data_IF_685804311955
#
_entry.id   IF_685804311955
#
_cell.length_a   1.000
_cell.length_b   1.000
_cell.length_c   1.000
_cell.angle_alpha   90.00
_cell.angle_beta   90.00
_cell.angle_gamma   90.00
#
_symmetry.space_group_name_H-M   'P 1'
#
loop_
_entity.id
_entity.type
_entity.pdbx_description
1 polymer ?
#
# COMPACT_ATOMS: atom_id res chain seq x y z
N UNK A 1 -13.03 6.42 -41.61
CA UNK A 1 -12.34 5.66 -40.76
C UNK A 1 -12.31 6.20 -39.00
N UNK A 2 -13.17 5.86 -38.74
CA UNK A 2 -13.29 5.96 -36.75
C UNK A 2 -11.95 6.72 -36.46
N UNK A 3 -11.43 7.80 -36.13
CA UNK A 3 -10.30 7.77 -35.32
C UNK A 3 -10.25 6.60 -34.27
N UNK A 4 -9.13 6.39 -34.28
CA UNK A 4 -8.23 5.25 -33.43
C UNK A 4 -8.67 5.40 -31.89
N UNK A 5 -8.34 6.67 -31.32
CA UNK A 5 -8.87 6.64 -30.17
C UNK A 5 -10.24 6.84 -29.37
N UNK A 6 -11.32 6.49 -30.55
CA UNK A 6 -12.68 6.59 -30.48
C UNK A 6 -12.85 5.71 -30.53
N UNK A 7 -12.66 4.42 -31.09
CA UNK A 7 -12.34 3.03 -31.36
C UNK A 7 -12.18 2.57 -30.28
N UNK A 8 -10.36 2.86 -29.08
CA UNK A 8 -10.49 2.03 -28.30
C UNK A 8 -11.36 2.63 -27.16
N UNK A 9 -11.68 3.94 -26.74
CA UNK A 9 -12.43 4.39 -26.06
C UNK A 9 -13.66 3.49 -26.24
N UNK A 10 -14.62 3.88 -27.23
CA UNK A 10 -15.62 2.60 -27.38
C UNK A 10 -15.34 1.52 -26.84
N UNK A 11 -14.55 0.69 -27.17
CA UNK A 11 -14.16 -0.62 -26.31
C UNK A 11 -14.09 -1.15 -25.53
N UNK A 12 -13.24 -0.16 -25.07
CA UNK A 12 -13.40 -0.30 -23.17
C UNK A 12 -14.60 0.33 -22.63
N UNK A 13 -15.05 1.28 -22.94
CA UNK A 13 -16.27 1.76 -22.15
C UNK A 13 -17.35 0.41 -22.83
N UNK A 14 -17.53 -0.47 -23.65
CA UNK A 14 -18.12 -1.62 -23.51
C UNK A 14 -17.49 -2.70 -23.10
N UNK A 15 -16.26 -2.78 -22.97
CA UNK A 15 -15.66 -3.96 -21.87
C UNK A 15 -15.80 -3.80 -20.20
N UNK A 16 -15.76 -2.28 -19.90
CA UNK A 16 -16.10 -1.63 -18.55
C UNK A 16 -17.75 -2.26 -18.02
N UNK A 17 -19.02 -2.16 -19.22
CA UNK A 17 -19.98 -2.88 -18.61
C UNK A 17 -20.34 -4.27 -18.70
N UNK A 18 -19.15 -5.06 -19.77
CA UNK A 18 -19.27 -6.44 -19.26
C UNK A 18 -18.54 -6.65 -17.86
N UNK A 19 -17.43 -5.65 -17.21
CA UNK A 19 -16.87 -5.88 -16.26
C UNK A 19 -17.71 -5.54 -15.45
N UNK A 20 -18.43 -4.91 -15.15
CA UNK A 20 -19.55 -4.23 -14.13
C UNK A 20 -20.57 -5.34 -14.12
N UNK A 21 -20.92 -6.19 -14.57
CA UNK A 21 -21.65 -7.07 -14.70
C UNK A 21 -21.15 -8.77 -14.47
N UNK A 22 -19.94 -8.41 -14.05
CA UNK A 22 -19.48 -9.61 -13.84
C UNK A 22 -19.24 -10.98 -14.55
N UNK A 23 -19.10 -10.26 -15.93
CA UNK A 23 -19.06 -11.02 -17.33
C UNK A 23 -17.55 -11.09 -18.05
N UNK A 24 -16.72 -10.84 -17.46
CA UNK A 24 -15.22 -11.40 -17.35
C UNK A 24 -14.97 -12.21 -18.65
N UNK A 25 -15.13 -13.50 -18.65
CA UNK A 25 -15.03 -13.68 -20.06
C UNK A 25 -15.39 -12.99 -21.02
N UNK A 26 -16.78 -12.61 -21.19
CA UNK A 26 -17.47 -11.57 -22.44
C UNK A 26 -16.54 -10.82 -22.80
N UNK A 27 -16.04 -9.89 -21.69
CA UNK A 27 -15.60 -8.99 -21.66
C UNK A 27 -14.05 -9.35 -22.41
N UNK A 28 -13.24 -10.38 -22.14
CA UNK A 28 -11.94 -10.65 -22.67
C UNK A 28 -12.46 -11.11 -24.12
N UNK A 29 -13.39 -12.15 -24.49
CA UNK A 29 -13.80 -12.08 -25.81
C UNK A 29 -13.49 -10.99 -26.61
N UNK A 30 -14.92 -9.91 -26.29
CA UNK A 30 -15.17 -8.92 -26.79
C UNK A 30 -13.71 -8.16 -27.52
N UNK A 31 -13.20 -7.71 -26.35
CA UNK A 31 -11.51 -7.21 -27.02
C UNK A 31 -10.46 -7.81 -27.51
N UNK A 32 -10.32 -9.50 -27.39
CA UNK A 32 -9.92 -10.36 -28.06
C UNK A 32 -10.59 -9.95 -29.97
N UNK A 33 -11.67 -10.04 -29.76
CA UNK A 33 -12.42 -9.90 -31.43
C UNK A 33 -12.26 -8.29 -31.70
N UNK A 34 -12.52 -7.42 -30.96
CA UNK A 34 -11.81 -6.12 -31.44
C UNK A 34 -10.46 -5.85 -31.99
N UNK A 35 -9.45 -6.50 -30.94
CA UNK A 35 -7.96 -6.68 -31.27
C UNK A 35 -7.74 -7.27 -32.93
N UNK A 36 -8.49 -8.63 -32.86
CA UNK A 36 -8.45 -9.16 -33.99
C UNK A 36 -8.74 -8.82 -35.91
N UNK A 37 -10.27 -7.82 -35.32
CA UNK A 37 -10.34 -6.75 -36.18
C UNK A 37 -9.09 -5.83 -36.61
N UNK A 38 -8.72 -5.16 -35.49
CA UNK A 38 -7.43 -4.29 -35.81
C UNK A 38 -6.66 -4.79 -36.27
N UNK A 39 -5.97 -6.07 -35.90
CA UNK A 39 -4.64 -6.40 -36.81
C UNK A 39 -4.97 -7.00 -37.97
N UNK A 40 -6.13 -7.14 -39.04
CA UNK A 40 -6.38 -7.98 -39.55
C UNK A 40 -6.80 -6.46 -40.96
N UNK A 41 -6.34 -5.12 -40.74
CA UNK A 41 -6.72 -4.27 -41.16
C UNK A 41 -5.32 -4.06 -41.52
N UNK A 42 -5.51 -3.17 -43.47
CA UNK A 42 -4.04 -2.78 -43.78
C UNK A 42 -4.35 -1.66 -43.53
N UNK A 43 -3.14 -1.37 -42.87
CA UNK A 43 -2.44 0.25 -42.32
C UNK A 43 -1.60 0.42 -43.32
N UNK A 44 -1.77 1.55 -43.46
CA UNK A 44 0.07 2.20 -44.24
C UNK A 44 0.92 3.03 -42.83
N UNK A 45 2.37 2.55 -43.98
CA UNK A 45 3.84 2.96 -42.63
C UNK A 45 3.12 4.18 -41.29
N UNK A 46 2.62 5.24 -41.95
CA UNK A 46 2.65 6.30 -40.96
C UNK A 46 1.05 5.57 -40.14
N UNK A 47 0.08 5.20 -40.22
CA UNK A 47 -0.92 4.92 -39.42
C UNK A 47 -0.84 3.67 -38.75
N UNK A 48 0.28 2.60 -39.01
CA UNK A 48 0.80 1.46 -37.96
C UNK A 48 1.82 2.36 -36.98
N UNK A 49 2.52 3.34 -37.19
CA UNK A 49 3.53 4.01 -36.48
C UNK A 49 2.53 4.66 -35.12
N UNK A 50 1.66 5.43 -35.45
CA UNK A 50 0.68 6.33 -35.31
C UNK A 50 -0.21 5.43 -34.06
N UNK A 51 -0.58 4.33 -34.58
CA UNK A 51 -1.62 2.95 -34.00
C UNK A 51 -0.84 1.60 -33.65
N UNK A 52 0.69 1.98 -33.03
CA UNK A 52 1.25 1.06 -32.57
C UNK A 52 0.82 0.11 -31.02
N UNK A 53 0.27 1.91 -30.01
CA UNK A 53 -0.39 2.05 -28.60
C UNK A 53 -1.46 1.53 -29.16
N UNK A 54 -2.61 1.27 -29.73
CA UNK A 54 -3.74 1.05 -30.11
C UNK A 54 -3.85 -0.59 -29.54
N UNK A 55 -3.17 -1.46 -30.47
CA UNK A 55 -2.96 -2.80 -29.74
C UNK A 55 -2.61 -3.10 -29.01
N UNK A 56 -1.14 -2.75 -27.78
CA UNK A 56 -0.69 -2.60 -26.88
C UNK A 56 -1.47 -2.68 -25.30
N UNK A 57 -2.43 -1.64 -25.94
CA UNK A 57 -3.42 -1.17 -24.97
C UNK A 57 -4.27 -2.09 -24.44
N UNK A 58 -5.25 -2.91 -26.06
CA UNK A 58 -6.09 -3.79 -25.91
C UNK A 58 -5.52 -5.15 -25.20
N UNK A 59 -4.22 -5.35 -25.68
CA UNK A 59 -3.60 -6.04 -24.79
C UNK A 59 -2.80 -6.50 -23.68
N UNK A 60 -2.98 -5.26 -23.06
CA UNK A 60 -3.03 -4.61 -21.58
C UNK A 60 -4.06 -4.80 -20.90
N UNK A 61 -4.87 -4.36 -22.05
CA UNK A 61 -6.63 -4.49 -21.34
C UNK A 61 -7.26 -6.35 -21.14
N UNK A 62 -6.71 -7.34 -22.08
CA UNK A 62 -7.17 -8.13 -22.04
C UNK A 62 -6.08 -8.93 -20.95
N UNK A 63 -4.93 -8.99 -20.83
CA UNK A 63 -4.07 -9.94 -19.81
C UNK A 63 -4.69 -9.21 -18.59
N UNK A 64 -5.06 -8.11 -18.25
CA UNK A 64 -5.45 -7.59 -16.98
C UNK A 64 -6.79 -8.22 -16.59
N UNK A 65 -7.80 -9.20 -17.22
CA UNK A 65 -8.59 -9.85 -17.27
C UNK A 65 -7.94 -11.22 -17.16
N UNK A 66 -7.30 -11.79 -17.90
CA UNK A 66 -7.20 -13.06 -18.24
C UNK A 66 -5.68 -13.28 -17.07
N UNK A 67 -4.85 -12.87 -17.33
CA UNK A 67 -3.66 -13.60 -16.56
C UNK A 67 -3.72 -13.25 -14.58
N UNK A 68 -3.00 -14.15 -14.27
CA UNK A 68 -2.90 -13.73 -12.91
C UNK A 68 -2.62 -12.59 -12.29
N UNK A 69 -3.59 -12.15 -11.27
CA UNK A 69 -3.67 -10.44 -11.07
C UNK A 69 -3.94 -10.73 -9.42
N UNK A 70 -3.67 -10.00 -8.82
CA UNK A 70 -4.66 -9.69 -7.21
C UNK A 70 -4.26 -7.92 -6.69
N UNK A 71 -5.22 -7.83 -5.49
CA UNK A 71 -4.91 -6.74 -4.81
C UNK A 71 -4.63 -7.14 -3.36
N UNK A 72 -4.09 -6.28 -2.49
CA UNK A 72 -4.72 -6.63 -0.65
C UNK A 72 -5.97 -5.79 -1.01
N UNK A 73 -6.56 -6.20 0.38
CA UNK A 73 -7.81 -5.31 0.68
C UNK A 73 -7.44 -4.29 1.71
N UNK A 74 -8.51 -3.49 1.91
CA UNK A 74 -7.28 -2.40 2.51
C UNK A 74 -8.04 -2.21 3.80
N UNK A 75 -8.45 -3.02 4.66
CA UNK A 75 -9.32 -2.78 6.03
C UNK A 75 -8.47 -2.73 7.10
N UNK A 76 -7.16 -3.59 7.16
CA UNK A 76 -6.46 -3.33 8.61
C UNK A 76 -4.97 -3.49 8.18
N UNK A 77 -4.10 -2.42 8.74
CA UNK A 77 -2.87 -1.63 8.46
C UNK A 77 -2.19 -2.54 9.40
N UNK A 78 -2.71 -2.29 10.76
CA UNK A 78 -2.58 -3.07 12.04
C UNK A 78 -2.61 -4.20 12.82
N UNK A 79 -1.95 -4.83 12.90
CA UNK A 79 -2.71 -6.15 13.45
C UNK A 79 -1.73 -6.66 14.80
N UNK A 80 -2.10 -7.61 15.61
CA UNK A 80 -1.99 -7.62 16.85
C UNK A 80 -0.51 -8.77 17.16
N UNK A 81 0.48 -8.38 17.61
CA UNK A 81 2.11 -8.91 17.58
C UNK A 81 1.84 -10.21 18.46
N UNK A 82 2.63 -11.27 18.04
CA UNK A 82 2.86 -12.39 18.67
C UNK A 82 1.52 -13.21 18.41
N UNK A 83 0.45 -13.61 17.80
CA UNK A 83 -0.43 -14.66 17.57
C UNK A 83 0.15 -14.63 15.96
N UNK A 84 -0.33 -15.77 15.60
CA UNK A 84 -0.41 -15.89 13.49
C UNK A 84 -1.60 -15.09 13.30
N UNK A 85 -0.94 -14.06 12.31
CA UNK A 85 -1.67 -13.19 11.18
C UNK A 85 -1.78 -13.92 10.37
N UNK A 86 -2.70 -13.42 9.46
CA UNK A 86 -3.25 -12.87 8.63
C UNK A 86 -3.84 -11.87 7.65
N UNK A 87 -3.51 -11.98 6.34
CA UNK A 87 -4.54 -10.70 5.52
C UNK A 87 -4.48 -11.34 4.61
N UNK A 88 -6.24 -10.40 4.73
CA UNK A 88 -6.71 -10.93 2.96
C UNK A 88 -6.15 -10.19 1.65
N UNK A 89 -6.16 -10.53 0.93
CA UNK A 89 -5.66 -10.78 -0.52
C UNK A 89 -6.46 -11.28 -1.77
N UNK A 90 -7.42 -10.54 -2.08
CA UNK A 90 -7.91 -10.48 -3.43
C UNK A 90 -7.79 -10.94 -4.59
N UNK A 91 -7.60 -12.18 -5.26
CA UNK A 91 -6.81 -12.68 -6.32
C UNK A 91 -7.87 -13.29 -7.61
N UNK A 92 -7.02 -13.29 -8.54
CA UNK A 92 -7.52 -14.32 -10.00
C UNK A 92 -7.05 -14.61 -10.83
N UNK A 93 -7.58 -15.85 -11.31
CA UNK A 93 -6.28 -16.67 -12.53
C UNK A 93 -4.72 -17.03 -12.04
N UNK A 94 -4.96 -17.22 -10.61
CA UNK A 94 -3.77 -17.42 -9.98
C UNK A 94 -3.71 -18.55 -9.26
N UNK A 95 -2.75 -19.77 -9.60
CA UNK A 95 -2.76 -20.93 -8.67
C UNK A 95 -1.81 -21.54 -7.71
N UNK A 96 -1.10 -19.90 -7.66
CA UNK A 96 0.06 -20.37 -6.35
C UNK A 96 0.20 -18.48 -6.48
N UNK A 97 0.90 -18.93 -4.63
CA UNK A 97 1.64 -17.31 -4.58
C UNK A 97 2.68 -17.79 -3.42
N UNK A 98 4.03 -16.77 -4.05
CA UNK A 98 5.01 -16.83 -2.72
C UNK A 98 4.76 -15.58 -1.82
N UNK A 99 5.16 -15.57 -0.54
CA UNK A 99 4.80 -15.05 0.24
C UNK A 99 6.18 -14.33 1.32
N UNK A 100 6.31 -13.10 1.44
CA UNK A 100 7.97 -12.80 1.84
C UNK A 100 7.18 -11.54 2.65
N UNK A 101 7.90 -10.80 3.89
CA UNK A 101 8.26 -9.85 4.50
C UNK A 101 9.75 -9.47 4.66
N UNK A 102 9.43 -8.26 4.45
CA UNK A 102 10.82 -7.43 4.94
C UNK A 102 11.05 -6.57 5.86
N UNK A 103 11.44 -6.37 7.14
CA UNK A 103 11.47 -5.46 8.28
C UNK A 103 11.51 -3.71 7.66
N UNK A 104 10.73 -2.99 8.06
CA UNK A 104 11.27 -1.88 7.92
C UNK A 104 11.60 -0.46 9.05
N UNK A 105 12.52 -0.58 9.18
CA UNK A 105 13.74 0.34 10.17
C UNK A 105 12.84 1.67 10.04
N UNK A 106 11.30 1.85 10.79
CA UNK A 106 10.50 3.19 10.73
C UNK A 106 11.08 4.12 11.69
N UNK A 107 11.57 3.32 12.49
CA UNK A 107 12.68 4.23 13.64
C UNK A 107 13.11 5.41 13.05
N UNK A 108 14.11 4.57 12.47
CA UNK A 108 15.50 5.40 11.45
C UNK A 108 14.98 6.11 10.28
N UNK A 109 13.70 5.93 9.62
CA UNK A 109 12.93 6.77 8.81
C UNK A 109 12.52 7.74 9.55
N UNK A 110 11.71 7.28 10.77
CA UNK A 110 11.18 9.15 11.35
C UNK A 110 11.73 10.22 11.86
N UNK A 111 12.93 9.30 12.45
CA UNK A 111 14.27 10.20 13.46
C UNK A 111 14.17 11.05 12.05
N UNK A 112 15.72 10.59 10.52
CA UNK A 112 15.85 11.32 10.07
C UNK A 112 15.18 12.39 9.12
N UNK A 113 13.75 11.87 9.45
CA UNK A 113 12.30 13.18 9.12
C UNK A 113 12.38 13.95 9.94
N UNK A 114 12.70 13.56 11.02
CA UNK A 114 12.37 14.61 11.90
C UNK A 114 13.66 15.71 12.07
N UNK A 115 14.54 15.18 11.79
CA UNK A 115 15.93 16.06 12.06
C UNK A 115 15.91 16.74 10.70
N UNK A 116 15.37 16.66 9.08
CA UNK A 116 15.18 17.01 8.33
C UNK A 116 13.86 18.33 8.55
N UNK A 117 13.57 17.78 9.25
CA UNK A 117 12.10 19.25 9.43
C UNK A 117 12.56 20.25 10.36
N UNK A 118 13.56 19.69 11.45
CA UNK A 118 13.95 20.59 12.70
C UNK A 118 14.65 21.37 12.08
N UNK A 119 15.58 21.41 10.82
CA UNK A 119 16.62 21.62 10.13
C UNK A 119 15.93 22.80 9.24
N UNK A 120 14.97 22.33 8.36
CA UNK A 120 14.40 23.28 7.86
C UNK A 120 13.84 24.53 8.05
N UNK A 121 14.72 25.35 6.97
CA UNK A 121 14.53 26.86 7.46
C UNK A 121 13.40 27.27 6.90
N UNK A 122 12.66 27.29 5.51
CA UNK A 122 11.29 27.57 4.68
C UNK A 122 9.97 26.89 5.28
N UNK A 123 9.22 27.13 5.17
CA UNK A 123 8.18 26.38 5.59
C UNK A 123 7.41 25.20 3.65
N UNK A 124 7.97 25.99 2.74
CA UNK A 124 7.67 25.19 1.78
C UNK A 124 8.60 23.84 2.09
N UNK A 125 9.35 23.67 2.61
CA UNK A 125 10.81 22.67 2.44
C UNK A 125 9.86 21.51 3.75
N UNK A 126 9.98 21.81 4.68
CA UNK A 126 9.52 21.59 6.08
C UNK A 126 7.42 20.81 5.50
N UNK A 127 7.55 21.50 4.69
CA UNK A 127 5.96 21.16 4.59
C UNK A 127 6.02 19.97 3.07
N UNK A 128 6.96 19.83 2.35
CA UNK A 128 7.36 18.67 1.34
C UNK A 128 7.77 17.25 2.14
N UNK A 129 8.59 17.87 3.12
CA UNK A 129 9.10 16.65 4.35
C UNK A 129 7.93 16.18 4.99
N UNK A 130 7.43 16.81 5.51
CA UNK A 130 5.92 16.65 5.99
C UNK A 130 4.88 15.54 5.32
N UNK A 131 4.52 15.82 4.29
CA UNK A 131 3.22 14.93 3.55
C UNK A 131 3.88 13.52 3.09
N UNK A 132 5.24 13.91 3.02
CA UNK A 132 5.44 11.98 2.62
C UNK A 132 5.09 11.39 3.60
N UNK A 133 3.61 10.95 3.27
CA UNK A 133 2.48 9.75 3.90
C UNK A 133 3.65 8.24 3.27
N UNK A 134 2.94 7.67 4.31
CA UNK A 134 2.92 6.17 4.17
C UNK A 134 3.14 5.62 2.81
N UNK A 135 2.20 5.80 1.87
CA UNK A 135 2.12 5.37 0.00
C UNK A 135 3.12 5.86 -0.39
N UNK A 136 3.90 7.70 -0.46
CA UNK A 136 4.90 7.94 -1.10
C UNK A 136 6.34 6.93 -0.10
N UNK A 137 6.26 6.63 1.07
CA UNK A 137 7.16 5.68 1.64
C UNK A 137 7.42 4.21 0.92
N UNK A 138 6.18 4.08 0.63
CA UNK A 138 6.00 2.55 0.14
C UNK A 138 6.45 2.55 -1.16
N UNK A 139 6.01 3.38 -1.82
CA UNK A 139 6.65 4.00 -3.73
C UNK A 139 8.30 3.97 -3.46
N UNK A 140 8.52 5.07 -2.41
CA UNK A 140 10.34 4.62 -2.55
C UNK A 140 10.75 3.61 -2.36
N UNK A 141 10.39 3.14 -1.25
CA UNK A 141 10.88 1.82 -0.90
C UNK A 141 11.10 0.74 -1.69
N UNK A 142 10.27 1.03 -3.26
CA UNK A 142 9.99 -0.18 -4.61
C UNK A 142 10.50 0.50 -5.41
N UNK A 143 10.91 2.12 -5.45
CA UNK A 143 11.47 2.71 -6.38
C UNK A 143 12.60 3.29 -6.68
N UNK A 144 13.03 3.46 -5.32
CA UNK A 144 14.38 4.30 -5.28
C UNK A 144 15.43 3.25 -4.32
N UNK A 145 16.56 3.31 -4.85
CA UNK A 145 17.51 2.07 -4.21
C UNK A 145 18.20 2.68 -2.70
N UNK A 146 18.11 4.45 -3.21
CA UNK A 146 18.49 5.28 -1.75
C UNK A 146 17.65 4.71 -0.27
N UNK A 147 16.19 4.56 -0.45
CA UNK A 147 15.25 3.41 0.65
C UNK A 147 15.53 2.36 1.36
N UNK A 148 16.80 1.49 0.29
CA UNK A 148 16.76 0.32 0.81
C UNK A 148 18.01 -0.39 1.78
N UNK A 149 18.34 1.00 2.28
CA UNK A 149 18.49 1.10 3.73
C UNK A 149 17.47 0.98 5.30
N UNK A 150 16.63 1.30 4.70
CA UNK A 150 15.77 1.17 5.83
C UNK A 150 14.84 -0.58 5.78
N UNK A 151 15.36 -1.06 4.61
CA UNK A 151 14.85 -2.24 4.63
C UNK A 151 15.70 -3.67 5.30
N UNK A 152 15.25 -4.41 6.32
CA UNK A 152 15.79 -5.55 6.57
C UNK A 152 15.75 -6.70 5.96
N UNK A 153 16.72 -7.80 6.27
CA UNK A 153 16.57 -9.11 5.76
C UNK A 153 15.13 -9.36 5.26
N UNK A 154 15.09 -10.19 3.80
CA UNK A 154 13.34 -10.87 3.89
C UNK A 154 13.59 -12.05 4.60
N UNK A 155 12.17 -12.27 4.85
CA UNK A 155 11.83 -13.36 5.43
C UNK A 155 10.85 -13.94 4.96
N UNK A 156 11.21 -15.39 4.48
CA UNK A 156 9.92 -15.74 3.30
C UNK A 156 9.23 -16.48 3.86
N UNK A 157 7.83 -16.94 3.32
CA UNK A 157 7.24 -17.48 3.74
C UNK A 157 6.65 -18.94 2.87
N UNK A 158 5.95 -19.33 3.26
CA UNK A 158 5.90 -20.87 2.94
C UNK A 158 5.04 -20.44 1.11
N UNK A 159 5.39 -21.28 0.38
CA UNK A 159 4.43 -21.36 -0.56
C UNK A 159 3.30 -21.68 -0.81
N UNK A 160 2.22 -20.81 -1.43
CA UNK A 160 0.50 -20.62 -1.02
C UNK A 160 0.39 -21.19 -2.17
N UNK A 161 -0.82 -22.57 -1.98
CA UNK A 161 -1.53 -22.93 -2.98
C UNK A 161 -2.90 -21.94 -3.25
N UNK A 162 -3.54 -21.77 -4.07
CA UNK A 162 -4.26 -20.69 -4.34
C UNK A 162 -5.53 -21.26 -5.74
N UNK A 163 -6.65 -21.49 -5.14
CA UNK A 163 -7.65 -22.29 -5.90
C UNK A 163 -8.21 -21.31 -7.52
N UNK A 164 -7.51 -21.29 -8.41
CA UNK A 164 -7.62 -20.43 -9.81
C UNK A 164 -9.49 -20.29 -9.80
N UNK A 165 -10.52 -19.52 -9.90
CA UNK A 165 -11.31 -19.07 -9.55
C UNK A 165 -12.04 -19.68 -11.48
N UNK A 166 -12.89 -20.31 -11.44
CA UNK A 166 -13.16 -20.18 -12.89
C UNK A 166 -13.98 -18.49 -13.70
N UNK A 167 -14.27 -18.47 -14.53
CA UNK A 167 -14.53 -17.10 -15.29
C UNK A 167 -13.67 -15.65 -14.99
N UNK A 168 -12.69 -15.77 -14.70
CA UNK A 168 -12.06 -14.74 -14.04
C UNK A 168 -12.24 -14.20 -12.75
N UNK A 169 -13.18 -14.55 -12.21
CA UNK A 169 -13.66 -13.99 -10.81
C UNK A 169 -12.78 -13.81 -9.99
N UNK A 170 -12.64 -12.49 -9.06
CA UNK A 170 -12.19 -12.76 -7.99
C UNK A 170 -12.38 -13.32 -6.74
N UNK A 171 -11.23 -14.14 -6.41
CA UNK A 171 -11.27 -14.69 -4.59
C UNK A 171 -10.38 -14.70 -4.13
N UNK A 172 -10.92 -14.27 -2.90
CA UNK A 172 -10.25 -13.80 -1.35
C UNK A 172 -9.51 -14.85 -0.72
N UNK A 173 -7.99 -14.91 -0.43
CA UNK A 173 -7.05 -16.00 0.43
C UNK A 173 -6.27 -15.11 1.21
N UNK A 174 -6.57 -15.75 2.42
CA UNK A 174 -5.93 -15.41 3.80
C UNK A 174 -4.73 -16.09 3.52
N UNK A 175 -3.51 -14.76 3.26
CA UNK A 175 -2.17 -15.07 3.29
C UNK A 175 -1.62 -14.87 4.69
N UNK A 176 -0.93 -15.71 5.12
CA UNK A 176 -0.06 -16.04 6.65
C UNK A 176 1.06 -15.06 6.57
N UNK A 177 1.12 -14.34 7.31
CA UNK A 177 2.43 -13.72 7.82
C UNK A 177 3.59 -14.06 8.29
N UNK A 178 4.45 -14.36 7.25
CA UNK A 178 5.61 -15.41 8.10
C UNK A 178 6.63 -14.52 9.41
N UNK A 179 6.14 -13.78 9.78
CA UNK A 179 6.37 -13.32 11.53
C UNK A 179 5.21 -12.95 12.85
N UNK A 180 5.60 -12.88 13.86
CA UNK A 180 4.94 -12.65 14.58
C UNK A 180 5.63 -11.28 15.38
N UNK A 181 6.78 -11.45 15.06
CA UNK A 181 7.79 -9.82 15.94
C UNK A 181 6.69 -8.32 15.45
N UNK A 182 6.92 -7.63 16.55
CA UNK A 182 6.08 -6.20 16.18
C UNK A 182 7.07 -5.28 15.15
N UNK A 183 6.84 -4.98 14.87
CA UNK A 183 7.40 -4.31 13.97
C UNK A 183 7.04 -3.67 12.85
N UNK A 184 7.33 -3.00 11.86
CA UNK A 184 6.87 -2.48 10.67
C UNK A 184 7.32 -3.82 9.17
N UNK A 185 6.18 -3.77 8.88
CA UNK A 185 6.75 -4.84 7.25
C UNK A 185 6.04 -4.51 6.40
N UNK A 186 7.30 -4.19 5.11
CA UNK A 186 7.09 -4.63 3.62
C UNK A 186 6.18 -5.72 3.59
N UNK A 187 5.38 -6.20 3.39
CA UNK A 187 4.74 -7.50 2.96
C UNK A 187 4.57 -7.37 1.58
N UNK A 188 4.84 -8.28 0.81
CA UNK A 188 4.74 -8.93 -0.77
C UNK A 188 4.81 -10.05 -0.91
N UNK A 189 3.75 -9.99 -1.97
CA UNK A 189 2.88 -11.23 -2.59
C UNK A 189 3.30 -11.22 -4.21
N UNK A 190 3.59 -12.79 -4.12
CA UNK A 190 4.32 -12.39 -5.47
C UNK A 190 3.63 -13.76 -6.53
N UNK A 191 2.92 -14.00 -7.57
CA UNK A 191 2.04 -14.91 -8.40
C UNK A 191 3.04 -15.62 -9.09
N UNK A 192 2.57 -16.50 -9.42
CA UNK A 192 3.14 -17.46 -10.51
C UNK A 192 3.87 -16.90 -11.96
N UNK A 193 3.24 -15.78 -12.09
CA UNK A 193 3.51 -15.13 -13.43
C UNK A 193 4.63 -13.81 -13.07
N UNK A 194 4.90 -13.99 -12.06
CA UNK A 194 5.67 -12.64 -11.44
C UNK A 194 5.44 -11.62 -11.13
N UNK A 195 4.23 -11.28 -11.10
CA UNK A 195 3.38 -9.95 -10.88
C UNK A 195 3.36 -9.81 -9.09
N UNK A 196 4.15 -9.10 -8.64
CA UNK A 196 4.08 -8.39 -6.92
C UNK A 196 3.49 -7.48 -6.89
N UNK A 197 2.90 -7.84 -5.49
CA UNK A 197 1.87 -7.02 -4.66
C UNK A 197 2.39 -6.86 -3.55
N UNK A 198 2.56 -5.16 -3.08
CA UNK A 198 3.29 -4.88 -1.82
C UNK A 198 2.09 -4.18 -0.95
N UNK A 199 2.29 -4.13 0.25
CA UNK A 199 1.48 -3.30 1.35
C UNK A 199 2.63 -3.19 2.70
N UNK A 200 1.93 -2.43 3.19
CA UNK A 200 2.71 -2.18 4.50
C UNK A 200 2.03 -2.55 5.55
N UNK A 201 2.33 -3.22 6.65
CA UNK A 201 1.90 -3.96 7.70
C UNK A 201 2.81 -3.94 9.11
N UNK A 202 1.44 -3.80 10.15
CA UNK A 202 2.37 -3.09 11.21
C UNK A 202 1.48 -4.52 12.07
N UNK A 203 2.90 -4.77 12.66
CA UNK A 203 2.71 -5.54 14.00
C UNK A 203 2.61 -4.67 15.28
N UNK A 204 1.62 -4.99 16.29
CA UNK A 204 1.88 -4.21 17.35
C UNK A 204 1.48 -5.10 18.66
N UNK A 205 2.30 -4.91 19.77
CA UNK A 205 1.79 -4.99 20.90
C UNK A 205 1.53 -4.31 21.77
N UNK A 206 1.36 -3.07 20.99
CA UNK A 206 0.99 -1.60 21.59
C UNK A 206 -0.16 -0.70 21.04
N UNK A 207 -1.35 -0.34 21.81
CA UNK A 207 -2.03 0.77 21.40
C UNK A 207 -1.91 2.12 22.50
N UNK A 208 -1.15 3.22 21.45
CA UNK A 208 -1.84 4.99 21.98
C UNK A 208 -2.64 5.29 21.47
N UNK A 209 -3.38 5.82 22.77
CA UNK A 209 -4.93 6.67 22.48
C UNK A 209 -4.17 8.21 22.28
N UNK A 210 -5.12 8.92 21.81
CA UNK A 210 -4.56 10.50 22.55
C UNK A 210 -6.19 11.00 22.35
N UNK A 211 -6.37 11.64 23.97
CA UNK A 211 -7.44 12.63 24.03
C UNK A 211 -7.19 13.78 24.24
N UNK A 212 -7.87 14.69 23.64
CA UNK A 212 -7.41 16.37 23.99
C UNK A 212 -8.05 16.61 25.10
N UNK A 213 -7.32 17.45 25.80
CA UNK A 213 -8.16 18.11 27.16
C UNK A 213 -7.46 19.65 27.32
N UNK A 214 -8.23 20.65 27.77
CA UNK A 214 -8.23 21.76 27.96
C UNK A 214 -6.54 22.29 27.80
N UNK A 215 -5.98 21.62 28.33
CA UNK A 215 -4.73 22.38 28.99
C UNK A 215 -3.86 21.86 27.92
N UNK A 216 -4.25 20.66 26.89
CA UNK A 216 -3.26 20.02 26.00
C UNK A 216 -3.48 18.68 25.33
N UNK A 217 -3.02 17.86 25.74
CA UNK A 217 -3.49 16.47 25.55
C UNK A 217 -2.83 15.34 26.59
N UNK A 218 -4.43 14.06 26.97
CA UNK A 218 -3.51 13.25 27.78
C UNK A 218 -3.29 11.79 26.51
N UNK A 219 -2.29 10.94 26.45
CA UNK A 219 -1.48 10.44 25.52
C UNK A 219 -2.01 9.07 26.87
N UNK A 220 -2.60 7.47 26.32
CA UNK A 220 -2.36 7.03 27.46
C UNK A 220 -1.54 5.52 26.32
N UNK A 221 -1.26 4.73 26.53
CA UNK A 221 -0.31 3.44 26.20
C UNK A 221 -0.76 2.21 26.88
N UNK A 222 -1.22 1.78 26.18
CA UNK A 222 -1.50 0.05 26.57
C UNK A 222 -1.43 -1.03 25.79
N UNK A 223 -0.98 -2.20 26.73
CA UNK A 223 -0.58 -3.76 25.71
C UNK A 223 -1.85 -3.86 24.90
N UNK A 224 -1.57 -4.06 23.83
CA UNK A 224 -3.20 -4.39 22.23
C UNK A 224 -3.86 -5.26 22.86
N UNK A 225 -2.92 -6.87 23.85
CA UNK A 225 -3.71 -8.08 23.53
C UNK A 225 -5.18 -7.82 24.66
N UNK A 226 -4.28 -7.41 26.11
CA UNK A 226 -4.88 -7.19 26.99
C UNK A 226 -5.69 -5.80 27.31
N UNK A 227 -5.11 -5.02 27.11
CA UNK A 227 -5.84 -3.44 27.53
C UNK A 227 -4.93 -2.94 28.70
N UNK A 228 -4.23 -3.68 29.07
CA UNK A 228 -3.76 -3.02 30.50
C UNK A 228 -2.41 -1.52 29.97
N UNK A 229 -2.68 -0.96 31.02
CA UNK A 229 -1.62 0.42 31.39
C UNK A 229 0.12 -0.03 30.77
N UNK A 230 0.37 0.23 30.25
CA UNK A 230 1.96 0.62 29.99
C UNK A 230 2.84 1.38 30.82
N UNK A 231 3.48 1.12 31.75
CA UNK A 231 3.84 2.13 32.72
C UNK A 231 5.76 2.36 32.16
N UNK A 232 6.22 3.42 32.45
CA UNK A 232 7.53 3.49 31.36
C UNK A 232 8.12 3.49 30.05
N UNK A 233 6.97 3.42 29.24
CA UNK A 233 6.50 3.69 27.80
C UNK A 233 7.49 5.19 27.23
N UNK A 234 8.15 5.17 26.52
CA UNK A 234 8.77 6.40 26.15
C UNK A 234 8.19 7.11 24.74
N UNK A 235 7.54 8.17 25.33
CA UNK A 235 6.73 8.50 23.88
C UNK A 235 7.64 10.15 23.42
N UNK A 236 7.60 10.57 21.83
CA UNK A 236 8.62 11.14 22.06
C UNK A 236 7.35 11.88 20.19
N UNK A 237 6.58 13.19 20.49
CA UNK A 237 5.83 13.90 20.15
C UNK A 237 6.47 14.92 19.27
N UNK A 238 6.21 15.11 18.16
CA UNK A 238 6.68 16.27 17.13
C UNK A 238 5.39 17.04 16.79
N UNK A 239 5.34 18.30 17.16
CA UNK A 239 4.55 19.15 16.81
C UNK A 239 4.71 20.77 16.18
N UNK A 240 3.66 21.16 14.62
CA UNK A 240 4.23 21.45 13.83
C UNK A 240 2.88 22.72 14.30
N UNK A 241 3.17 23.72 14.66
CA UNK A 241 1.97 25.01 14.50
C UNK A 241 2.49 25.68 13.21
N UNK A 242 1.62 25.96 12.25
CA UNK A 242 1.70 27.17 11.04
C UNK A 242 0.63 28.21 11.42
N UNK A 243 1.49 29.33 11.61
CA UNK A 243 1.27 30.41 11.90
C UNK A 243 1.97 31.19 10.97
N UNK A 244 2.35 32.51 10.99
CA UNK A 244 3.16 33.40 10.10
C UNK A 244 4.60 32.95 10.14
N UNK A 245 5.21 32.30 10.96
CA UNK A 245 6.03 31.10 11.10
C UNK A 245 6.22 29.91 11.18
N UNK A 246 7.23 29.33 11.16
CA UNK A 246 7.15 27.38 11.03
C UNK A 246 7.38 27.42 12.99
N UNK A 247 6.34 27.08 13.82
CA UNK A 247 7.04 26.91 15.28
C UNK A 247 6.92 25.31 15.09
N UNK A 248 8.20 25.02 15.90
CA UNK A 248 8.47 23.14 15.87
C UNK A 248 8.74 23.07 17.68
N UNK A 249 7.76 21.90 17.93
CA UNK A 249 7.88 21.66 19.22
C UNK A 249 7.93 20.25 19.33
N UNK A 250 9.03 19.77 19.78
CA UNK A 250 9.23 18.12 20.62
C UNK A 250 9.00 18.16 21.85
N UNK A 251 7.91 17.19 22.20
CA UNK A 251 7.72 16.75 23.59
C UNK A 251 8.26 15.26 23.60
N UNK A 252 8.79 15.34 24.72
CA UNK A 252 8.99 13.50 24.89
C UNK A 252 8.77 13.62 26.26
N UNK A 253 8.30 12.06 27.06
CA UNK A 253 7.56 12.08 28.36
C UNK A 253 7.68 10.64 28.53
N UNK A 254 7.82 10.20 29.62
CA UNK A 254 7.42 8.82 30.03
C UNK A 254 5.94 8.47 30.55
N UNK A 255 5.29 7.62 30.31
CA UNK A 255 4.17 7.27 30.81
C UNK A 255 4.04 6.79 32.14
N UNK A 256 3.06 6.67 33.02
CA UNK A 256 2.49 6.67 34.54
C UNK A 256 2.44 4.99 34.85
N UNK A 257 2.38 4.77 35.83
CA UNK A 257 1.55 3.64 36.41
C UNK A 257 0.28 3.23 35.22
N UNK A 258 -0.22 4.38 35.52
CA UNK A 258 -1.51 4.13 34.95
C UNK A 258 -1.27 4.54 33.04
N UNK A 259 -0.65 3.98 32.45
CA UNK A 259 0.00 4.00 31.22
C UNK A 259 -0.24 5.66 30.60
N UNK A 260 0.09 6.32 31.14
CA UNK A 260 -0.94 8.02 30.65
C UNK A 260 0.76 8.82 30.87
N UNK A 261 0.80 9.99 29.69
CA UNK A 261 1.13 10.78 29.84
C UNK A 261 0.52 12.18 29.63
N UNK A 262 0.84 13.06 30.03
CA UNK A 262 -0.12 14.60 29.77
C UNK A 262 1.25 15.37 29.56
N UNK A 263 0.36 15.88 28.29
CA UNK A 263 1.59 16.66 27.37
C UNK A 263 0.46 18.45 27.50
N UNK A 264 0.62 19.22 27.82
CA UNK A 264 0.59 20.60 28.13
C UNK A 264 1.01 21.53 27.06
N UNK A 265 -0.06 22.32 26.38
CA UNK A 265 -0.12 23.11 25.31
C UNK A 265 0.13 24.49 25.90
N UNK A 266 1.26 25.10 25.92
CA UNK A 266 0.88 26.60 25.83
C UNK A 266 -0.35 27.36 25.31
N UNK A 267 -1.11 28.05 25.91
CA UNK A 267 -2.11 29.27 25.04
C UNK A 267 -1.08 30.20 24.29
#
# INVERSE_FOLDING_TARGET
TPEPDYYVNAANLAADEFLARNQRPAAAQFLGKILQTWNAQSWNKKDKEEFLDVADNLKKRIASITEPNGTFDTDKRTLLAGEPVTVSFSYRNASRACVAVRPVDMKRWQEERMDKVQTSKTLGKAYKDRYSNLGNLLFSLLHDSSYARYLGEEIKGDEITLTPGNRHLNHIAHIPVPTRKPGWYLLTVTLENGYRFHRFLTLSDMVLVRRSVPEGNLWFLADAGTGMPVEGGNLRLLRYRQDKTLQKRQVKGITDKDGAMTETIPH
#
